data_IF_700838872535
#
_entry.id   IF_700838872535
#
_cell.length_a   1.000
_cell.length_b   1.000
_cell.length_c   1.000
_cell.angle_alpha   90.00
_cell.angle_beta   90.00
_cell.angle_gamma   90.00
#
_symmetry.space_group_name_H-M   'P 1'
#
loop_
_entity.id
_entity.type
_entity.pdbx_description
1 polymer ?
#
# COMPACT_ATOMS: atom_id res chain seq x y z
N UNK A 1 40.73 -1.86 -31.49
CA UNK A 1 39.55 -1.98 -31.39
C UNK A 1 39.15 -3.01 -30.15
N UNK A 2 38.81 -2.62 -28.92
CA UNK A 2 38.74 -3.12 -27.89
C UNK A 2 37.06 -4.11 -28.45
N UNK A 3 36.81 -5.04 -28.55
CA UNK A 3 35.28 -5.58 -28.24
C UNK A 3 34.83 -5.99 -26.92
N UNK A 4 34.08 -4.26 -26.70
CA UNK A 4 33.38 -4.59 -25.65
C UNK A 4 32.36 -5.63 -25.38
N UNK A 5 32.90 -6.85 -24.98
CA UNK A 5 32.09 -8.29 -24.77
C UNK A 5 30.15 -7.67 -24.42
N UNK A 6 29.40 -7.96 -24.95
CA UNK A 6 28.41 -6.87 -24.61
C UNK A 6 27.15 -8.11 -23.35
N UNK A 7 27.11 -7.64 -22.31
CA UNK A 7 26.86 -7.92 -20.97
C UNK A 7 25.49 -8.41 -21.29
N UNK A 8 25.49 -9.72 -20.70
CA UNK A 8 23.77 -10.19 -20.71
C UNK A 8 23.28 -9.35 -19.52
N UNK A 9 21.75 -8.24 -19.69
CA UNK A 9 21.19 -7.93 -18.83
C UNK A 9 20.27 -8.32 -18.39
N UNK A 10 20.03 -8.62 -17.04
CA UNK A 10 18.70 -9.02 -16.35
C UNK A 10 18.34 -7.71 -16.15
N UNK A 11 16.81 -7.11 -16.43
CA UNK A 11 16.11 -6.00 -16.09
C UNK A 11 15.10 -6.72 -15.39
N UNK A 12 14.90 -6.07 -14.20
CA UNK A 12 13.86 -5.93 -12.76
C UNK A 12 12.70 -4.82 -13.11
N UNK A 13 11.79 -4.94 -12.84
CA UNK A 13 10.34 -4.01 -13.17
C UNK A 13 9.85 -3.58 -11.90
N UNK A 14 10.20 -2.33 -11.60
CA UNK A 14 9.85 -2.29 -10.43
C UNK A 14 10.54 -2.19 -9.09
N UNK A 15 10.39 -0.91 -8.52
CA UNK A 15 11.24 -0.52 -6.95
C UNK A 15 10.55 -1.01 -5.44
N UNK A 16 9.43 -2.23 -5.24
CA UNK A 16 8.99 -2.88 -4.35
C UNK A 16 9.28 -4.01 -3.35
N UNK A 17 9.03 -4.35 -2.74
CA UNK A 17 9.27 -5.38 -1.98
C UNK A 17 9.80 -7.02 -2.57
N UNK A 18 8.94 -7.35 -3.94
CA UNK A 18 9.36 -8.15 -5.04
C UNK A 18 10.76 -7.92 -5.86
N UNK A 19 11.06 -6.68 -6.19
CA UNK A 19 11.78 -6.23 -7.16
C UNK A 19 13.19 -5.80 -6.55
N UNK A 20 13.00 -5.56 -4.91
CA UNK A 20 14.26 -5.38 -3.98
C UNK A 20 14.43 -6.77 -3.53
N UNK A 21 14.03 -7.72 -2.92
CA UNK A 21 14.35 -8.92 -3.01
C UNK A 21 15.26 -9.48 -4.13
N UNK A 22 14.31 -9.92 -4.67
CA UNK A 22 14.90 -10.50 -6.34
C UNK A 22 16.29 -9.91 -6.81
N UNK A 23 16.37 -8.56 -6.76
CA UNK A 23 17.78 -7.74 -6.61
C UNK A 23 19.02 -8.19 -5.95
N UNK A 24 18.73 -8.06 -4.73
CA UNK A 24 19.44 -8.42 -3.64
C UNK A 24 20.00 -10.10 -3.71
N UNK A 25 19.13 -10.90 -4.51
CA UNK A 25 19.51 -12.05 -4.48
C UNK A 25 20.13 -12.76 -5.48
N UNK A 26 20.36 -11.80 -7.11
CA UNK A 26 20.44 -11.86 -8.34
C UNK A 26 21.97 -10.57 -7.67
N UNK A 27 21.97 -10.11 -6.72
CA UNK A 27 23.11 -9.34 -6.47
C UNK A 27 24.38 -9.99 -6.06
N UNK A 28 23.81 -10.95 -5.06
CA UNK A 28 24.70 -12.21 -4.23
C UNK A 28 25.19 -13.27 -5.13
N UNK A 29 24.67 -13.30 -6.42
CA UNK A 29 25.18 -14.37 -7.12
C UNK A 29 25.65 -13.81 -8.39
N UNK A 30 25.41 -12.47 -8.94
CA UNK A 30 26.12 -12.07 -10.22
C UNK A 30 26.64 -10.74 -10.12
N UNK A 31 26.49 -9.88 -9.15
CA UNK A 31 27.08 -8.47 -8.77
C UNK A 31 28.78 -8.47 -8.87
N UNK A 32 29.10 -9.45 -8.87
CA UNK A 32 30.36 -9.25 -9.08
C UNK A 32 30.65 -9.99 -10.82
N UNK A 33 30.06 -10.99 -11.58
CA UNK A 33 29.92 -11.17 -12.83
C UNK A 33 30.61 -10.25 -13.64
N UNK A 34 31.26 -10.53 -14.62
CA UNK A 34 31.82 -9.58 -15.77
C UNK A 34 30.96 -9.20 -17.24
N UNK A 35 30.45 -10.89 -16.93
CA UNK A 35 29.45 -10.46 -18.48
C UNK A 35 27.98 -10.29 -18.00
N UNK A 36 27.70 -10.22 -16.94
CA UNK A 36 26.05 -10.06 -16.37
C UNK A 36 26.01 -8.65 -15.89
N UNK A 37 25.51 -7.70 -16.11
CA UNK A 37 24.28 -6.13 -15.64
C UNK A 37 23.29 -6.46 -15.36
N UNK A 38 22.80 -5.87 -14.05
CA UNK A 38 21.85 -6.11 -13.47
C UNK A 38 21.23 -4.87 -13.41
N UNK A 39 19.42 -4.69 -13.75
CA UNK A 39 19.36 -3.15 -14.23
C UNK A 39 18.08 -3.31 -13.39
N UNK A 40 17.96 -2.32 -12.85
CA UNK A 40 16.20 -1.60 -11.96
C UNK A 40 15.81 -0.83 -12.77
N UNK A 41 13.99 -0.58 -13.12
CA UNK A 41 13.82 0.63 -13.41
C UNK A 41 12.41 0.37 -12.52
N UNK A 42 12.50 1.75 -11.96
CA UNK A 42 11.38 2.46 -11.04
C UNK A 42 11.03 3.42 -10.90
N UNK A 43 9.59 3.92 -10.47
CA UNK A 43 9.28 4.87 -10.31
C UNK A 43 9.69 5.99 -9.21
N UNK A 44 9.75 5.22 -8.17
CA UNK A 44 10.49 5.82 -6.73
C UNK A 44 11.94 5.12 -7.03
N UNK A 45 12.36 6.12 -6.52
CA UNK A 45 14.47 5.67 -6.03
C UNK A 45 14.24 5.01 -5.09
N UNK A 46 13.28 4.72 -3.71
CA UNK A 46 13.32 3.82 -2.74
C UNK A 46 12.09 2.75 -2.53
N UNK A 47 12.38 1.63 -1.64
CA UNK A 47 11.87 1.03 -1.57
C UNK A 47 10.68 1.41 -0.22
N UNK A 48 9.82 1.98 -0.26
CA UNK A 48 8.76 2.27 0.79
C UNK A 48 8.42 0.74 1.69
N UNK A 49 8.25 0.66 2.69
CA UNK A 49 7.77 -0.04 3.97
C UNK A 49 6.64 0.47 4.30
N UNK A 50 5.89 -0.07 3.48
CA UNK A 50 4.43 0.15 3.26
C UNK A 50 3.54 -0.64 4.63
N UNK A 51 3.64 -1.62 5.31
CA UNK A 51 3.23 -1.64 6.54
C UNK A 51 3.14 -0.80 7.86
N UNK A 52 4.03 0.23 7.71
CA UNK A 52 4.15 1.31 8.84
C UNK A 52 3.60 2.53 8.47
N UNK A 53 2.64 2.33 7.06
CA UNK A 53 2.22 3.75 6.36
C UNK A 53 1.17 4.45 7.33
N UNK A 54 0.27 3.85 8.15
CA UNK A 54 -0.71 4.03 9.12
C UNK A 54 0.05 4.62 10.07
N UNK A 55 1.37 3.88 11.07
CA UNK A 55 1.92 4.66 11.84
C UNK A 55 2.56 6.03 11.59
N UNK A 56 2.97 6.25 10.09
CA UNK A 56 3.54 7.71 9.30
C UNK A 56 2.50 8.72 9.19
N UNK A 57 0.83 8.24 8.96
CA UNK A 57 -0.25 9.14 8.87
C UNK A 57 -0.87 9.45 10.27
N UNK A 58 -1.03 8.48 11.06
CA UNK A 58 -1.05 9.23 12.48
C UNK A 58 0.37 9.85 13.29
N UNK A 59 1.08 10.01 12.62
CA UNK A 59 2.39 10.88 12.92
C UNK A 59 3.41 9.95 14.13
N UNK A 60 3.23 8.82 14.18
CA UNK A 60 4.12 7.84 15.04
C UNK A 60 5.72 8.02 14.95
N UNK A 61 5.14 7.54 13.50
CA UNK A 61 7.05 7.36 12.39
C UNK A 61 7.20 8.87 11.85
N UNK A 62 8.40 8.81 11.63
CA UNK A 62 8.81 10.30 11.13
C UNK A 62 8.86 9.46 9.45
N UNK A 63 8.22 9.69 8.76
CA UNK A 63 8.36 10.01 7.01
C UNK A 63 9.40 8.99 6.15
N UNK A 64 10.18 9.49 6.91
CA UNK A 64 11.95 9.33 5.95
C UNK A 64 12.06 7.91 6.87
N UNK A 65 11.75 7.49 7.75
CA UNK A 65 12.61 5.85 8.50
C UNK A 65 12.03 5.21 7.47
N UNK A 66 11.33 5.03 6.76
CA UNK A 66 10.69 3.66 6.04
C UNK A 66 10.17 3.96 4.91
N UNK A 67 11.58 4.99 4.02
CA UNK A 67 12.39 4.84 3.02
C UNK A 67 12.96 4.46 2.98
N UNK A 68 13.92 3.44 2.31
CA UNK A 68 15.16 3.18 1.98
C UNK A 68 15.39 3.01 -0.01
N UNK A 69 16.68 3.90 0.68
CA UNK A 69 16.92 4.18 -1.10
C UNK A 69 17.82 2.95 -1.85
N UNK A 70 17.54 2.61 -3.19
CA UNK A 70 17.30 1.40 -3.72
C UNK A 70 18.63 1.62 -4.41
N UNK A 71 19.56 2.56 -4.46
CA UNK A 71 20.81 2.73 -4.50
C UNK A 71 21.97 2.32 -3.67
N UNK A 72 21.58 2.41 -2.33
CA UNK A 72 21.64 2.02 -0.74
C UNK A 72 21.36 0.58 -0.45
N UNK A 73 20.51 -0.07 -0.79
CA UNK A 73 20.48 -0.99 -0.61
C UNK A 73 20.34 -2.10 -1.58
N UNK A 74 20.82 -1.79 -3.13
CA UNK A 74 21.21 -2.89 -4.30
C UNK A 74 21.95 -2.11 -4.92
N UNK A 75 23.48 -2.31 -4.40
CA UNK A 75 24.71 -1.16 -4.66
C UNK A 75 25.10 -1.61 -5.97
N UNK A 76 25.02 -3.41 -6.92
CA UNK A 76 25.59 -3.53 -7.43
C UNK A 76 24.35 -3.64 -8.50
N UNK A 77 23.14 -3.49 -8.80
CA UNK A 77 22.14 -3.08 -9.47
C UNK A 77 22.01 -1.09 -10.05
N UNK A 78 22.69 -1.60 -11.20
CA UNK A 78 21.80 0.26 -12.01
C UNK A 78 20.42 0.46 -11.96
N UNK A 79 20.21 1.22 -11.12
CA UNK A 79 18.61 2.02 -11.32
C UNK A 79 18.64 3.08 -11.85
N UNK A 80 17.58 2.81 -13.25
CA UNK A 80 16.97 3.41 -13.57
C UNK A 80 15.99 3.68 -13.27
N UNK A 81 15.61 5.53 -12.59
CA UNK A 81 14.03 6.31 -12.04
C UNK A 81 13.09 6.87 -13.30
N UNK A 82 12.22 6.16 -13.31
CA UNK A 82 11.21 6.39 -14.35
C UNK A 82 10.14 5.34 -14.69
N UNK A 83 9.21 5.94 -15.43
CA UNK A 83 7.77 5.11 -15.94
C UNK A 83 8.15 4.50 -16.88
N UNK A 84 7.56 3.16 -16.25
CA UNK A 84 7.52 2.40 -17.72
C UNK A 84 6.36 2.86 -18.67
N UNK A 85 6.50 2.54 -19.59
CA UNK A 85 5.68 3.28 -20.67
C UNK A 85 5.14 1.60 -21.29
N UNK A 86 6.20 0.41 -21.87
CA UNK A 86 5.98 -0.16 -22.33
C UNK A 86 6.49 -1.57 -22.13
N UNK A 87 6.31 -2.76 -22.47
CA UNK A 87 7.36 -3.88 -21.93
C UNK A 87 6.76 -5.02 -23.75
N UNK A 88 7.92 -4.78 -24.65
CA UNK A 88 7.68 -5.44 -25.91
C UNK A 88 8.27 -6.82 -25.34
N UNK A 89 7.99 -8.25 -25.32
CA UNK A 89 8.67 -9.47 -24.57
C UNK A 89 9.19 -10.18 -25.96
N UNK A 90 8.42 -9.43 -27.18
CA UNK A 90 9.01 -9.79 -28.52
C UNK A 90 10.11 -9.78 -29.17
N UNK A 91 10.44 -8.18 -29.32
CA UNK A 91 11.87 -7.63 -29.50
C UNK A 91 12.46 -7.42 -27.93
N UNK A 92 12.21 -7.81 -27.12
CA UNK A 92 13.09 -8.00 -25.66
C UNK A 92 13.72 -6.42 -25.73
N UNK A 93 12.58 -5.70 -25.17
CA UNK A 93 12.72 -4.06 -24.88
C UNK A 93 11.67 -3.82 -23.82
N UNK A 94 12.61 -3.12 -23.00
CA UNK A 94 12.11 -2.11 -21.93
C UNK A 94 12.08 -0.90 -22.33
N UNK A 95 10.79 -0.10 -22.45
CA UNK A 95 10.81 1.10 -22.60
C UNK A 95 10.11 2.15 -21.45
N UNK A 96 10.78 3.18 -21.24
CA UNK A 96 10.38 3.89 -20.21
C UNK A 96 10.12 5.32 -20.57
N UNK A 97 9.72 6.36 -19.72
CA UNK A 97 9.55 7.68 -19.58
C UNK A 97 11.42 8.40 -18.08
N UNK A 98 12.05 8.87 -18.70
CA UNK A 98 12.77 9.08 -17.65
C UNK A 98 11.89 10.76 -17.03
N UNK A 99 12.87 10.84 -15.48
CA UNK A 99 12.30 11.41 -14.95
C UNK A 99 13.03 12.96 -15.52
N UNK A 100 12.57 14.05 -15.07
CA UNK A 100 12.79 15.73 -15.69
C UNK A 100 12.35 15.95 -16.64
N UNK A 101 12.94 15.45 -17.90
CA UNK A 101 12.76 16.00 -19.00
C UNK A 101 11.90 15.20 -19.94
N UNK A 102 11.19 14.12 -19.67
CA UNK A 102 10.26 12.86 -20.25
C UNK A 102 10.97 12.59 -21.59
N UNK A 103 12.20 12.43 -21.17
CA UNK A 103 12.78 11.49 -22.87
C UNK A 103 12.38 10.29 -22.74
N UNK A 104 11.92 9.49 -23.89
CA UNK A 104 11.62 8.22 -23.84
C UNK A 104 13.39 7.74 -24.21
N UNK A 105 13.53 6.18 -22.85
CA UNK A 105 14.73 6.05 -22.78
C UNK A 105 14.35 4.27 -23.41
N UNK A 106 15.11 3.52 -23.92
CA UNK A 106 14.56 1.70 -24.41
C UNK A 106 15.57 1.12 -24.30
N UNK A 107 15.94 -0.15 -23.25
CA UNK A 107 16.63 -1.18 -22.55
C UNK A 107 16.43 -2.07 -22.92
N UNK A 108 17.36 -2.50 -23.83
CA UNK A 108 17.11 -4.08 -23.96
C UNK A 108 17.66 -5.37 -23.19
N UNK A 109 17.19 -6.56 -22.86
CA UNK A 109 17.19 -6.90 -21.40
C UNK A 109 17.32 -8.86 -22.17
N UNK A 110 18.27 -9.41 -21.86
CA UNK A 110 18.45 -11.00 -21.91
C UNK A 110 17.39 -11.57 -21.04
N UNK A 111 17.17 -11.36 -19.83
CA UNK A 111 16.33 -11.92 -19.19
C UNK A 111 15.21 -10.45 -18.28
N UNK A 112 14.51 -10.96 -17.89
CA UNK A 112 13.41 -9.90 -17.60
C UNK A 112 12.49 -10.46 -16.16
N UNK A 113 12.30 -9.44 -15.12
CA UNK A 113 11.87 -9.56 -14.40
C UNK A 113 10.50 -8.95 -14.02
N UNK A 114 9.14 -8.81 -13.47
CA UNK A 114 7.96 -7.80 -13.77
C UNK A 114 7.93 -8.48 -12.45
N UNK A 115 7.68 -6.55 -12.13
CA UNK A 115 7.29 -6.39 -10.53
C UNK A 115 6.69 -5.87 -9.75
N UNK A 116 5.97 -5.18 -11.01
CA UNK A 116 4.95 -3.77 -10.78
C UNK A 116 4.48 -3.35 -10.07
N UNK A 117 3.87 -4.74 -8.76
CA UNK A 117 3.06 -4.21 -8.14
C UNK A 117 1.87 -4.08 -8.52
N UNK A 118 0.74 -3.56 -7.85
CA UNK A 118 -0.50 -2.82 -7.75
C UNK A 118 -0.98 -1.54 -7.36
N UNK A 119 -1.92 -1.19 -7.87
CA UNK A 119 -2.25 0.14 -8.03
C UNK A 119 -3.63 0.11 -7.15
N UNK A 120 -4.49 0.81 -6.46
CA UNK A 120 -5.61 1.35 -5.68
C UNK A 120 -6.76 0.80 -7.01
N UNK A 121 -7.99 0.23 -6.59
CA UNK A 121 -9.12 0.05 -7.23
C UNK A 121 -10.00 0.80 -6.97
N UNK A 122 -10.69 1.78 -7.85
CA UNK A 122 -11.64 2.33 -7.00
C UNK A 122 -13.23 1.63 -7.88
N UNK A 123 -13.13 0.54 -8.52
CA UNK A 123 -13.93 -0.06 -9.18
C UNK A 123 -14.76 0.57 -9.94
N UNK A 124 -14.22 1.22 -10.96
CA UNK A 124 -14.79 2.64 -12.20
C UNK A 124 -15.52 3.78 -10.78
N UNK A 125 -15.56 3.63 -9.59
CA UNK A 125 -16.11 5.01 -9.22
C UNK A 125 -15.24 6.21 -9.74
N UNK A 126 -15.42 7.03 -10.07
CA UNK A 126 -14.57 8.43 -10.69
C UNK A 126 -14.81 9.39 -9.82
N UNK A 127 -16.08 9.51 -9.33
CA UNK A 127 -16.35 10.23 -8.00
C UNK A 127 -15.13 9.95 -7.11
N UNK A 128 -15.48 9.04 -6.57
CA UNK A 128 -14.74 8.39 -4.90
C UNK A 128 -13.23 8.42 -5.85
N UNK A 129 -12.51 7.95 -6.74
CA UNK A 129 -11.10 8.06 -7.36
C UNK A 129 -11.04 9.75 -6.90
N UNK A 130 -11.57 10.62 -6.96
CA UNK A 130 -11.20 11.80 -7.59
C UNK A 130 -11.40 12.33 -5.98
N UNK A 131 -11.82 12.24 -5.16
CA UNK A 131 -12.22 13.10 -3.68
C UNK A 131 -11.87 12.48 -2.37
N UNK A 132 -11.45 11.03 -2.79
CA UNK A 132 -10.98 9.90 -1.72
C UNK A 132 -9.73 9.88 -1.20
N UNK A 133 -9.18 10.08 0.01
CA UNK A 133 -7.37 9.55 0.34
C UNK A 133 -7.16 8.15 0.31
N UNK A 134 -5.91 8.08 -0.35
CA UNK A 134 -5.11 6.39 -0.51
C UNK A 134 -4.76 6.17 0.78
N UNK A 135 -4.14 4.77 0.83
CA UNK A 135 -3.11 4.50 1.63
C UNK A 135 -2.33 3.62 1.36
N UNK A 136 -1.50 4.29 0.41
CA UNK A 136 -1.02 3.36 -0.36
C UNK A 136 0.60 3.57 -1.05
N UNK A 137 0.91 4.98 -1.00
CA UNK A 137 2.08 6.00 -1.18
C UNK A 137 2.47 6.62 0.24
N UNK A 138 3.87 6.98 -0.02
CA UNK A 138 4.31 7.65 1.22
C UNK A 138 3.51 9.44 1.31
N UNK A 139 3.52 9.83 0.16
CA UNK A 139 2.17 10.70 -0.28
C UNK A 139 1.03 10.90 0.34
N UNK A 140 0.32 9.58 -0.14
CA UNK A 140 -1.08 9.24 0.73
C UNK A 140 -0.91 9.71 2.21
N UNK A 141 -0.11 8.66 2.81
CA UNK A 141 -0.02 8.95 4.59
C UNK A 141 0.40 10.83 5.01
N UNK A 142 1.43 11.25 4.21
CA UNK A 142 1.29 12.47 4.54
C UNK A 142 0.01 13.87 4.18
N UNK A 143 -0.66 13.46 3.23
CA UNK A 143 -2.04 13.97 2.36
C UNK A 143 -3.25 13.20 3.67
N UNK A 144 -2.60 12.12 3.92
CA UNK A 144 -4.06 12.17 4.97
C UNK A 144 -3.44 12.80 6.15
N UNK A 145 -2.96 12.49 6.68
CA UNK A 145 -2.48 13.41 8.04
C UNK A 145 -2.51 14.93 8.15
N UNK A 146 -2.28 15.43 7.10
CA UNK A 146 -2.36 17.03 6.85
C UNK A 146 -4.18 17.14 6.82
N UNK A 147 -4.75 16.22 5.96
CA UNK A 147 -5.98 16.44 6.18
C UNK A 147 -6.80 15.75 7.43
N UNK A 148 -6.84 15.34 8.12
CA UNK A 148 -6.81 15.05 9.67
C UNK A 148 -6.80 16.30 9.95
N UNK A 149 -5.49 16.68 10.78
CA UNK A 149 -5.40 18.17 11.27
C UNK A 149 -6.28 19.23 10.96
N UNK A 150 -5.85 19.20 9.42
CA UNK A 150 -7.15 20.72 8.67
C UNK A 150 -8.40 20.39 9.13
N UNK A 151 -9.09 19.29 9.41
CA UNK A 151 -9.97 18.60 9.37
C UNK A 151 -10.63 19.01 11.27
N UNK A 152 -9.66 19.12 12.25
CA UNK A 152 -9.94 19.02 13.68
C UNK A 152 -9.74 20.91 13.57
N UNK A 153 -8.82 21.74 12.97
CA UNK A 153 -8.61 23.10 13.13
C UNK A 153 -10.18 23.67 12.19
N UNK A 154 -10.50 23.43 11.47
CA UNK A 154 -11.84 23.67 10.99
C UNK A 154 -13.06 23.58 12.15
N UNK A 155 -12.91 22.14 12.29
CA UNK A 155 -13.94 21.87 13.35
C UNK A 155 -14.28 22.70 14.79
N UNK A 156 -12.81 22.99 14.82
CA UNK A 156 -12.72 23.65 16.41
C UNK A 156 -13.79 24.75 15.93
N UNK A 157 -12.99 26.33 14.67
CA UNK A 157 -14.20 27.52 14.77
C UNK A 157 -15.31 27.06 14.26
N UNK A 158 -15.56 25.97 13.76
CA UNK A 158 -17.28 26.12 13.28
C UNK A 158 -18.38 25.81 14.21
N UNK A 159 -19.34 26.86 13.73
CA UNK A 159 -20.28 26.83 14.55
C UNK A 159 -21.98 26.02 14.39
N UNK A 160 -21.60 25.43 12.96
CA UNK A 160 -23.04 25.15 12.39
C UNK A 160 -22.46 23.56 12.66
N UNK A 161 -23.44 22.95 13.04
CA UNK A 161 -23.22 21.43 13.82
C UNK A 161 -23.56 20.36 12.75
N UNK A 162 -23.94 20.57 11.69
CA UNK A 162 -24.02 19.81 10.64
C UNK A 162 -22.66 20.06 9.90
N UNK A 163 -22.35 20.94 9.81
CA UNK A 163 -20.87 21.05 9.10
C UNK A 163 -19.97 20.26 9.97
N UNK A 164 -19.96 21.32 11.00
CA UNK A 164 -18.44 20.70 11.94
C UNK A 164 -18.93 19.01 12.49
N UNK A 165 -19.92 18.45 11.99
CA UNK A 165 -20.32 16.92 12.21
C UNK A 165 -19.15 16.65 11.34
N UNK A 166 -19.34 16.93 9.87
CA UNK A 166 -18.64 16.41 9.17
C UNK A 166 -17.24 16.63 8.38
N UNK A 167 -16.83 17.99 9.30
CA UNK A 167 -15.45 17.69 9.84
C UNK A 167 -14.87 16.54 10.40
N UNK A 168 -15.40 16.19 11.50
CA UNK A 168 -15.17 15.05 12.88
C UNK A 168 -15.55 13.67 12.54
N UNK A 169 -16.55 13.37 11.14
CA UNK A 169 -16.35 12.13 10.58
C UNK A 169 -15.41 11.71 9.98
N UNK A 170 -15.09 10.64 10.03
CA UNK A 170 -13.46 9.85 9.31
C UNK A 170 -14.41 8.46 8.62
N UNK A 171 -14.43 8.47 7.85
CA UNK A 171 -14.80 6.85 6.74
C UNK A 171 -13.56 6.61 6.39
N UNK A 172 -13.41 5.12 7.26
CA UNK A 172 -12.71 3.97 6.41
C UNK A 172 -13.49 2.96 5.67
N UNK A 173 -13.16 3.11 4.13
CA UNK A 173 -13.47 1.75 3.52
C UNK A 173 -12.73 0.78 3.40
N UNK A 174 -13.05 -0.34 3.57
CA UNK A 174 -12.23 -1.99 3.32
C UNK A 174 -11.90 -1.98 4.90
N UNK A 175 -12.03 -3.05 5.40
CA UNK A 175 -11.86 -3.87 6.67
C UNK A 175 -11.21 -5.00 6.66
N UNK A 176 -9.93 -4.61 5.25
CA UNK A 176 -8.61 -5.49 5.16
C UNK A 176 -7.70 -5.20 6.22
N UNK A 177 -6.30 -5.45 6.24
CA UNK A 177 -5.37 -5.09 7.31
C UNK A 177 -4.45 -3.72 7.14
N UNK A 178 -4.92 -2.85 5.99
CA UNK A 178 -4.77 -1.35 5.79
C UNK A 178 -5.75 -0.64 6.00
N UNK A 179 -6.96 -0.96 6.06
CA UNK A 179 -8.28 -0.25 6.67
C UNK A 179 -8.58 -0.52 8.17
N UNK A 180 -7.87 -1.43 8.68
CA UNK A 180 -8.24 -1.87 10.28
C UNK A 180 -6.86 -1.09 10.85
N UNK A 181 -5.61 -1.14 10.57
CA UNK A 181 -4.73 -0.70 11.24
C UNK A 181 -4.63 0.88 10.79
N UNK A 182 -5.30 1.44 9.95
CA UNK A 182 -5.22 2.84 9.48
C UNK A 182 -6.74 3.03 10.22
N UNK A 183 -7.96 2.64 10.28
CA UNK A 183 -8.63 3.25 11.34
C UNK A 183 -8.25 3.51 12.84
N UNK A 184 -7.59 2.18 13.49
CA UNK A 184 -6.89 2.18 14.86
C UNK A 184 -5.99 3.32 14.96
N UNK A 185 -5.36 3.80 14.10
CA UNK A 185 -4.27 4.66 14.17
C UNK A 185 -4.81 6.17 14.15
N UNK A 186 -5.33 6.33 13.24
CA UNK A 186 -5.90 7.19 12.89
C UNK A 186 -7.01 7.51 14.34
N UNK A 187 -7.68 6.87 15.00
CA UNK A 187 -8.38 6.99 16.18
C UNK A 187 -7.58 7.13 17.50
N UNK A 188 -6.34 6.54 17.43
CA UNK A 188 -5.45 7.28 18.60
C UNK A 188 -4.73 8.36 17.93
N UNK A 189 -4.80 8.93 16.82
CA UNK A 189 -4.44 10.20 16.69
C UNK A 189 -5.11 11.40 17.35
N UNK A 190 -6.19 11.14 16.89
CA UNK A 190 -7.65 12.00 17.19
C UNK A 190 -7.90 11.88 18.74
N UNK A 191 -7.79 10.96 19.50
CA UNK A 191 -7.84 10.83 20.96
C UNK A 191 -6.42 11.63 21.22
N UNK A 192 -5.33 11.11 21.15
CA UNK A 192 -3.97 12.04 21.35
C UNK A 192 -3.85 13.60 21.31
N UNK A 193 -4.34 14.12 20.16
CA UNK A 193 -4.55 15.26 19.56
C UNK A 193 -5.50 16.64 20.49
N UNK A 194 -6.75 15.58 20.34
CA UNK A 194 -7.90 16.37 20.93
C UNK A 194 -7.82 17.67 21.89
N UNK A 195 -7.12 17.26 22.70
CA UNK A 195 -6.64 18.01 24.05
C UNK A 195 -5.90 19.69 23.70
N UNK A 196 -5.82 19.56 22.43
CA UNK A 196 -5.37 21.57 21.45
C UNK A 196 -6.34 21.62 21.24
N UNK A 197 -7.96 20.84 21.40
CA UNK A 197 -8.74 21.45 20.46
C UNK A 197 -10.05 21.36 21.69
N UNK A 198 -10.38 22.47 22.35
CA UNK A 198 -11.07 22.36 23.58
C UNK A 198 -12.38 22.41 23.52
N UNK A 199 -12.91 22.82 22.40
CA UNK A 199 -14.42 22.88 21.69
C UNK A 199 -14.54 21.15 21.17
N UNK A 200 -13.70 20.82 21.13
CA UNK A 200 -13.89 19.21 20.18
C UNK A 200 -13.99 17.92 21.72
N UNK A 201 -15.25 17.56 21.85
CA UNK A 201 -15.40 16.38 23.08
C UNK A 201 -15.18 15.28 22.20
N UNK A 202 -15.10 14.35 22.77
CA UNK A 202 -14.63 12.71 22.77
C UNK A 202 -15.82 12.45 21.53
N UNK A 203 -16.98 12.56 21.91
CA UNK A 203 -17.94 12.14 21.44
C UNK A 203 -18.43 12.42 19.81
N UNK A 204 -17.67 13.73 19.86
CA UNK A 204 -17.95 13.94 18.66
C UNK A 204 -16.96 13.31 17.57
N UNK A 205 -15.62 13.03 17.58
CA UNK A 205 -14.83 12.15 16.70
C UNK A 205 -15.10 11.20 16.34
N UNK A 206 -15.82 10.64 14.92
CA UNK A 206 -16.38 9.29 14.36
C UNK A 206 -15.13 8.80 13.72
N UNK A 207 -14.84 7.59 13.71
CA UNK A 207 -14.17 6.90 12.73
C UNK A 207 -15.25 5.61 12.28
N UNK A 208 -15.60 5.70 11.12
CA UNK A 208 -16.20 4.21 10.50
C UNK A 208 -15.71 3.63 9.53
N UNK A 209 -15.59 2.58 10.16
CA UNK A 209 -15.28 1.63 8.99
C UNK A 209 -16.25 1.18 7.93
N UNK A 210 -16.44 0.78 6.85
CA UNK A 210 -17.23 0.23 6.05
C UNK A 210 -16.77 -0.77 5.33
N UNK A 211 -17.27 -2.30 5.06
CA UNK A 211 -16.85 -3.44 4.78
C UNK A 211 -18.26 -4.02 3.80
N UNK A 212 -17.99 -4.48 2.73
CA UNK A 212 -18.57 -5.16 2.04
C UNK A 212 -19.00 -6.53 2.09
N UNK A 213 -17.84 -6.80 3.13
CA UNK A 213 -18.05 -8.10 3.46
C UNK A 213 -18.72 -8.81 4.69
N UNK A 214 -19.14 -9.76 5.29
CA UNK A 214 -19.71 -10.31 6.48
C UNK A 214 -18.46 -10.12 8.03
N UNK A 215 -16.92 -9.73 7.18
CA UNK A 215 -16.40 -9.96 8.48
C UNK A 215 -14.92 -9.04 8.17
N UNK A 216 -14.32 -8.59 9.19
CA UNK A 216 -13.36 -7.93 8.94
C UNK A 216 -12.09 -8.78 8.75
N UNK A 217 -11.11 -8.56 8.25
CA UNK A 217 -9.65 -9.31 8.92
C UNK A 217 -9.54 -10.44 8.28
N UNK A 218 -10.17 -10.40 6.67
CA UNK A 218 -9.94 -11.85 6.45
C UNK A 218 -8.54 -12.72 6.27
N UNK A 219 -8.74 -14.28 6.58
CA UNK A 219 -7.39 -15.06 6.36
C UNK A 219 -7.14 -15.25 7.67
N UNK A 220 -7.88 -14.46 9.08
CA UNK A 220 -7.30 -14.48 10.52
C UNK A 220 -8.66 -15.50 11.21
N UNK A 221 -8.15 -16.37 12.62
CA UNK A 221 -8.74 -17.27 12.60
C UNK A 221 -10.30 -16.04 13.31
N UNK A 222 -11.18 -16.73 13.20
CA UNK A 222 -12.53 -16.01 13.88
C UNK A 222 -12.69 -15.61 15.06
N UNK A 223 -11.83 -15.72 15.99
CA UNK A 223 -12.25 -15.32 17.26
C UNK A 223 -10.94 -14.19 17.03
N UNK A 224 -9.80 -14.39 16.68
CA UNK A 224 -8.71 -13.02 16.43
C UNK A 224 -9.70 -11.88 15.91
N UNK A 225 -10.54 -11.97 14.16
CA UNK A 225 -10.86 -10.97 14.35
C UNK A 225 -12.14 -10.86 15.14
N UNK A 226 -13.24 -11.39 15.39
CA UNK A 226 -13.86 -11.03 16.52
C UNK A 226 -13.44 -10.17 17.48
N UNK A 227 -12.23 -10.79 18.68
CA UNK A 227 -11.22 -9.89 19.72
C UNK A 227 -10.98 -8.40 18.91
N UNK A 228 -10.47 -8.42 17.55
CA UNK A 228 -10.43 -7.51 16.75
C UNK A 228 -11.42 -6.37 16.41
N UNK A 229 -12.40 -6.90 16.40
CA UNK A 229 -13.95 -6.41 16.31
C UNK A 229 -14.47 -5.85 17.85
N UNK A 230 -14.10 -6.44 18.95
CA UNK A 230 -14.73 -5.78 19.99
C UNK A 230 -13.56 -4.82 20.59
N UNK A 231 -12.38 -4.56 20.32
CA UNK A 231 -11.29 -3.83 20.81
C UNK A 231 -11.54 -2.25 20.12
N UNK A 232 -11.53 -2.58 18.72
CA UNK A 232 -11.70 -1.54 17.97
C UNK A 232 -13.45 -0.81 18.24
N UNK A 233 -14.18 -1.21 18.79
CA UNK A 233 -15.79 -0.63 19.08
C UNK A 233 -15.19 -0.10 20.27
N UNK A 234 -14.57 -0.61 21.29
CA UNK A 234 -14.32 -0.41 23.04
C UNK A 234 -13.77 0.75 22.77
N UNK A 235 -12.59 1.48 21.20
CA UNK A 235 -11.84 2.45 21.09
C UNK A 235 -13.39 3.32 20.50
N UNK A 236 -14.04 3.41 20.55
CA UNK A 236 -15.04 4.30 19.58
C UNK A 236 -15.08 4.32 17.73
N UNK A 237 -14.66 3.27 17.41
CA UNK A 237 -14.49 2.92 15.89
C UNK A 237 -16.09 2.08 15.73
N UNK A 238 -16.40 2.92 14.89
CA UNK A 238 -18.01 2.23 14.34
C UNK A 238 -17.66 0.94 13.13
N UNK A 239 -18.32 -0.09 13.24
CA UNK A 239 -17.57 -1.07 12.02
C UNK A 239 -18.99 -1.32 11.65
N UNK A 240 -19.65 -1.02 10.35
CA UNK A 240 -20.56 -1.92 9.74
C UNK A 240 -20.05 -2.51 8.44
N UNK A 241 -20.54 -4.12 8.66
CA UNK A 241 -20.52 -5.12 7.70
C UNK A 241 -21.40 -5.19 6.56
N UNK A 242 -21.26 -5.42 5.39
CA UNK A 242 -22.36 -5.57 4.40
C UNK A 242 -22.44 -4.65 3.88
N UNK A 243 -21.65 -3.48 3.96
CA UNK A 243 -21.90 -2.04 3.14
C UNK A 243 -21.46 -1.87 2.24
N UNK A 244 -21.61 -1.28 1.24
CA UNK A 244 -20.53 -1.11 -0.09
C UNK A 244 -20.43 0.22 0.12
N UNK A 245 -19.79 1.27 -0.52
CA UNK A 245 -19.50 2.28 -0.74
C UNK A 245 -20.33 1.88 -2.46
N UNK A 246 -21.04 3.50 -2.67
CA UNK A 246 -21.10 3.63 -4.22
C UNK A 246 -20.99 5.01 -5.04
N UNK A 247 -20.55 5.98 -4.23
CA UNK A 247 -20.24 7.06 -4.63
C UNK A 247 -19.50 8.06 -3.03
N UNK A 248 -18.84 9.39 -3.55
CA UNK A 248 -18.59 9.88 -2.83
C UNK A 248 -18.60 11.33 -3.62
N UNK A 249 -18.65 12.19 -3.34
CA UNK A 249 -18.77 13.57 -3.87
C UNK A 249 -18.00 14.75 -3.14
N UNK A 250 -17.07 14.31 -2.05
CA UNK A 250 -16.13 15.28 -0.98
C UNK A 250 -17.11 15.20 -0.05
N UNK A 251 -17.98 15.31 0.00
CA UNK A 251 -19.09 15.33 1.37
C UNK A 251 -20.02 14.75 1.91
N UNK A 252 -20.27 14.04 1.06
CA UNK A 252 -21.41 12.89 1.74
C UNK A 252 -21.26 11.28 1.06
N UNK A 253 -20.59 10.21 1.93
CA UNK A 253 -20.48 8.84 0.82
C UNK A 253 -22.10 8.26 1.16
N UNK A 254 -22.16 7.60 -0.36
CA UNK A 254 -23.57 6.78 -0.34
C UNK A 254 -23.23 5.52 -0.20
N UNK A 255 -24.07 4.76 0.41
CA UNK A 255 -23.55 3.49 1.19
C UNK A 255 -25.01 2.56 0.50
N UNK A 256 -24.95 1.62 0.19
CA UNK A 256 -25.78 -0.05 -0.28
C UNK A 256 -25.73 -0.89 0.86
N UNK A 257 -26.13 -1.17 1.49
CA UNK A 257 -27.00 -2.61 1.87
C UNK A 257 -26.54 -3.77 1.14
N UNK A 258 -25.77 -4.98 1.45
CA UNK A 258 -25.55 -5.87 1.11
C UNK A 258 -26.36 -6.94 1.70
N UNK A 259 -27.43 -7.05 1.20
CA UNK A 259 -28.13 -8.61 2.04
C UNK A 259 -28.43 -9.62 1.23
N UNK A 260 -27.94 -11.01 1.94
CA UNK A 260 -28.15 -11.95 1.50
C UNK A 260 -29.08 -12.77 0.83
N UNK A 261 -30.23 -12.43 1.41
CA UNK A 261 -31.47 -13.04 0.63
C UNK A 261 -31.75 -12.44 -0.41
N UNK A 262 -32.19 -13.13 -1.76
CA UNK A 262 -33.21 -12.84 -2.87
C UNK A 262 -34.30 -12.07 -2.53
N UNK A 263 -34.88 -11.13 -2.65
CA UNK A 263 -36.04 -10.41 -2.60
C UNK A 263 -36.48 -10.53 -4.01
N UNK A 264 -37.61 -11.07 -4.10
CA UNK A 264 -38.27 -11.66 -5.30
C UNK A 264 -39.38 -9.94 -5.52
N UNK A 265 -38.98 -8.64 -4.84
CA UNK A 265 -39.67 -7.45 -5.10
C UNK A 265 -38.12 -6.78 -5.62
N UNK A 266 -38.33 -6.16 -6.63
CA UNK A 266 -37.83 -4.78 -7.28
C UNK A 266 -37.65 -3.66 -5.94
N UNK A 267 -36.73 -3.65 -5.57
CA UNK A 267 -36.04 -2.76 -4.78
C UNK A 267 -36.76 -1.82 -3.71
N UNK A 268 -36.00 -1.74 -2.73
CA UNK A 268 -35.25 -0.52 -1.77
C UNK A 268 -34.06 -1.03 -1.37
N UNK A 269 -33.29 -1.38 -1.82
CA UNK A 269 -32.13 -1.37 -1.15
C UNK A 269 -31.74 0.00 -0.31
N UNK A 270 -31.68 -0.05 1.09
CA UNK A 270 -31.83 1.03 1.83
C UNK A 270 -30.80 1.49 1.58
N UNK A 271 -30.71 2.97 0.42
CA UNK A 271 -29.40 3.95 0.23
C UNK A 271 -29.43 4.79 1.56
N UNK A 272 -28.12 4.41 2.31
CA UNK A 272 -28.12 4.99 3.45
C UNK A 272 -26.78 6.59 3.00
N UNK A 273 -26.63 7.17 3.67
CA UNK A 273 -25.69 8.44 3.55
C UNK A 273 -24.70 8.63 4.67
N UNK A 274 -23.68 8.98 4.80
CA UNK A 274 -22.99 9.54 5.53
C UNK A 274 -22.38 10.67 5.57
N UNK A 275 -22.31 12.24 6.27
CA UNK A 275 -22.14 13.16 5.91
C UNK A 275 -20.09 13.31 6.52
N UNK A 276 -19.58 13.28 5.47
CA UNK A 276 -17.84 13.27 5.99
C UNK A 276 -17.41 14.12 4.99
N UNK A 277 -16.38 14.96 5.27
CA UNK A 277 -15.39 15.56 4.51
C UNK A 277 -13.98 14.44 4.63
N UNK A 278 -14.17 13.67 4.29
CA UNK A 278 -12.97 12.64 4.39
C UNK A 278 -13.06 11.79 4.62
N UNK A 279 -12.46 10.78 3.34
CA UNK A 279 -12.72 9.31 2.93
C UNK A 279 -11.50 9.09 2.83
N UNK A 280 -11.46 7.50 3.40
CA UNK A 280 -10.23 6.71 3.42
C UNK A 280 -10.49 5.39 2.50
N UNK A 281 -9.72 5.02 1.54
CA UNK A 281 -9.86 4.20 0.03
C UNK A 281 -8.81 3.73 0.97
N UNK A 282 -9.26 2.26 1.63
CA UNK A 282 -8.05 1.04 1.44
C UNK A 282 -8.85 -0.23 0.68
N UNK A 283 -9.99 -0.43 -0.07
CA UNK A 283 -10.27 -1.29 -0.31
C UNK A 283 -10.27 -1.62 -2.11
N UNK A 284 -9.47 -2.75 -2.23
CA UNK A 284 -8.97 -3.21 -3.56
C UNK A 284 -7.94 -2.63 -4.11
N UNK A 285 -7.45 -3.86 -5.06
CA UNK A 285 -5.83 -2.86 -5.65
C UNK A 285 -6.48 -3.69 -6.90
N UNK A 286 -5.54 -3.47 -7.94
CA UNK A 286 -5.25 -3.59 -9.39
C UNK A 286 -3.99 -3.94 -9.94
N UNK A 287 -3.52 -4.52 -10.66
CA UNK A 287 -2.45 -4.37 -11.34
C UNK A 287 -2.21 -3.01 -12.26
N UNK A 288 -1.02 -2.45 -12.24
CA UNK A 288 -0.82 -1.83 -12.84
C UNK A 288 -1.04 -0.55 -14.52
N UNK A 289 -1.59 -0.04 -14.82
CA UNK A 289 -2.10 0.20 -16.07
C UNK A 289 -1.11 -0.46 -17.30
N UNK A 290 0.44 -0.71 -16.90
CA UNK A 290 1.33 -0.81 -17.57
C UNK A 290 1.55 -2.35 -18.54
N UNK A 291 0.66 -2.56 -17.54
CA UNK A 291 0.84 -4.43 -17.56
C UNK A 291 -1.02 -4.52 -18.37
N UNK A 292 -1.63 -3.61 -18.11
CA UNK A 292 -2.89 -4.35 -18.99
C UNK A 292 -2.58 -4.30 -20.64
N UNK A 293 -1.79 -2.84 -21.10
CA UNK A 293 -1.27 -2.54 -22.31
C UNK A 293 -0.12 -3.62 -22.91
N UNK A 294 0.20 -4.43 -22.01
CA UNK A 294 1.61 -5.30 -22.19
C UNK A 294 0.54 -6.01 -23.18
N UNK A 295 1.77 -7.03 -23.64
CA UNK A 295 1.72 -8.26 -24.96
C UNK A 295 1.65 -9.56 -23.71
N UNK A 296 1.58 -9.30 -22.82
CA UNK A 296 1.47 -10.27 -21.52
C UNK A 296 -0.08 -11.18 -21.78
N UNK A 297 -0.01 -12.41 -21.71
CA UNK A 297 -1.46 -13.22 -21.24
C UNK A 297 -1.69 -12.57 -19.81
N UNK A 298 -3.09 -11.88 -19.85
CA UNK A 298 -3.69 -11.50 -18.46
C UNK A 298 -4.86 -12.16 -17.98
N UNK A 299 -5.08 -12.56 -16.91
CA UNK A 299 -7.02 -12.91 -16.35
C UNK A 299 -6.61 -12.26 -14.93
N UNK A 300 -7.85 -11.30 -15.02
CA UNK A 300 -7.91 -9.80 -14.00
C UNK A 300 -7.15 -9.46 -14.22
N UNK A 301 -6.48 -8.63 -14.65
CA UNK A 301 -5.31 -7.71 -15.24
C UNK A 301 -4.36 -7.79 -14.66
N UNK A 302 -4.05 -9.21 -14.26
CA UNK A 302 -2.57 -10.03 -13.87
C UNK A 302 -1.96 -10.71 -14.58
N UNK A 303 -0.95 -11.07 -14.80
CA UNK A 303 -0.23 -11.85 -16.02
C UNK A 303 0.18 -13.04 -15.25
N UNK A 304 -0.04 -14.11 -16.75
CA UNK A 304 -0.32 -15.50 -15.86
C UNK A 304 1.01 -16.15 -16.06
N UNK A 305 1.32 -17.25 -15.12
CA UNK A 305 2.27 -17.28 -14.26
C UNK A 305 2.49 -18.84 -14.36
N UNK A 306 3.42 -19.80 -14.77
CA UNK A 306 3.81 -21.00 -14.87
C UNK A 306 4.22 -21.21 -13.22
N UNK A 307 4.37 -22.73 -12.61
CA UNK A 307 4.64 -23.57 -11.26
C UNK A 307 6.20 -22.74 -11.25
N UNK A 308 6.94 -22.49 -12.09
CA UNK A 308 8.43 -21.90 -12.15
C UNK A 308 8.66 -20.45 -12.20
N UNK A 309 7.13 -19.37 -11.79
CA UNK A 309 7.03 -18.28 -11.44
C UNK A 309 7.49 -17.34 -13.52
N UNK A 310 7.44 -18.10 -14.14
CA UNK A 310 7.82 -17.91 -15.32
C UNK A 310 6.46 -17.49 -16.57
N UNK A 311 6.52 -16.44 -17.30
CA UNK A 311 5.59 -16.24 -18.65
C UNK A 311 5.61 -17.16 -19.25
N UNK A 312 4.27 -17.95 -19.39
CA UNK A 312 4.21 -18.90 -20.41
C UNK A 312 4.27 -18.05 -22.11
N UNK A 313 5.33 -19.00 -22.87
CA UNK A 313 5.62 -18.15 -24.09
C UNK A 313 6.81 -17.41 -23.96
N UNK A 314 7.47 -16.31 -22.88
CA UNK A 314 8.45 -16.09 -22.95
C UNK A 314 9.65 -16.30 -21.90
N UNK A 315 10.46 -17.36 -22.60
CA UNK A 315 11.46 -17.83 -21.85
C UNK A 315 12.67 -16.90 -20.89
N UNK A 316 12.92 -17.25 -19.81
CA UNK A 316 13.59 -15.83 -19.50
C UNK A 316 12.77 -14.76 -18.73
N UNK A 317 11.52 -14.69 -18.74
CA UNK A 317 10.25 -13.41 -18.31
C UNK A 317 9.83 -14.59 -17.07
N UNK A 318 10.03 -13.72 -16.15
CA UNK A 318 9.13 -13.81 -14.61
C UNK A 318 8.19 -12.69 -14.42
N UNK A 319 7.58 -12.99 -13.81
CA UNK A 319 6.28 -12.15 -12.94
C UNK A 319 6.10 -12.65 -11.52
N UNK A 320 6.55 -11.44 -10.75
CA UNK A 320 6.11 -11.90 -9.43
C UNK A 320 5.69 -10.72 -8.68
N UNK A 321 4.92 -11.28 -7.09
CA UNK A 321 4.16 -9.90 -6.23
C UNK A 321 2.78 -9.75 -6.94
N UNK A 322 2.18 -8.91 -6.62
CA UNK A 322 0.60 -8.21 -7.14
C UNK A 322 0.59 -8.47 -8.07
N UNK A 323 1.37 -8.35 -8.64
CA UNK A 323 0.91 -8.33 -10.56
C UNK A 323 1.55 -9.21 -11.47
N UNK A 324 1.63 -10.45 -10.96
CA UNK A 324 1.15 -11.86 -11.26
C UNK A 324 0.25 -12.56 -10.95
N UNK A 325 -0.54 -13.80 -11.75
CA UNK A 325 -1.34 -14.43 -11.06
C UNK A 325 -0.72 -15.64 -10.62
N UNK A 326 -0.72 -16.37 -9.25
CA UNK A 326 -0.24 -17.65 -8.91
C UNK A 326 -1.34 -18.20 -8.21
N UNK A 327 -1.52 -19.64 -8.47
CA UNK A 327 -3.14 -20.51 -7.77
C UNK A 327 -2.57 -21.27 -7.28
N UNK A 328 -2.49 -21.21 -5.93
CA UNK A 328 -1.81 -21.96 -4.95
C UNK A 328 -2.34 -22.95 -5.39
N UNK A 329 -1.36 -24.85 -5.18
CA UNK A 329 -1.72 -25.92 -5.93
C UNK A 329 -2.75 -26.55 -4.98
N UNK A 330 -2.51 -26.41 -3.56
CA UNK A 330 -2.74 -27.05 -2.61
C UNK A 330 -4.50 -26.30 -2.82
N UNK A 331 -4.93 -24.97 -2.21
CA UNK A 331 -6.55 -24.37 -2.36
C UNK A 331 -7.15 -24.01 -3.34
N UNK A 332 -6.42 -24.27 -4.80
CA UNK A 332 -6.98 -23.78 -6.10
C UNK A 332 -7.45 -22.05 -5.85
N UNK A 333 -6.66 -21.36 -5.29
CA UNK A 333 -7.08 -19.85 -4.55
C UNK A 333 -6.21 -19.24 -5.42
N UNK A 334 -6.15 -18.17 -5.83
CA UNK A 334 -4.89 -17.01 -5.84
C UNK A 334 -4.42 -16.78 -4.79
N UNK A 335 -3.18 -16.45 -4.40
CA UNK A 335 -2.46 -16.44 -3.28
C UNK A 335 -3.20 -14.79 -3.08
N UNK A 336 -3.21 -14.28 -2.10
CA UNK A 336 -3.49 -12.69 -1.73
C UNK A 336 -2.32 -12.10 -1.97
N UNK A 337 -2.32 -10.49 -2.11
CA UNK A 337 -1.25 -9.59 -2.51
C UNK A 337 -0.85 -9.05 -0.87
N UNK A 338 0.04 -9.90 -0.16
CA UNK A 338 1.23 -9.77 0.60
C UNK A 338 2.93 -9.72 0.08
N UNK A 339 3.31 -8.53 0.87
CA UNK A 339 4.71 -8.75 0.91
C UNK A 339 5.34 -9.75 1.16
N UNK A 340 5.17 -10.78 2.06
CA UNK A 340 5.40 -12.06 2.60
C UNK A 340 5.58 -12.70 1.66
N UNK A 341 4.45 -12.98 0.71
CA UNK A 341 4.09 -14.11 -0.61
C UNK A 341 5.11 -13.21 -1.13
N UNK A 342 5.21 -11.86 -2.36
CA UNK A 342 5.76 -11.07 -2.78
C UNK A 342 7.67 -11.54 -2.91
N UNK A 343 8.08 -11.41 -1.67
CA UNK A 343 9.31 -11.69 -0.96
C UNK A 343 9.49 -13.55 -1.54
N UNK A 344 8.40 -13.75 -1.23
CA UNK A 344 9.24 -15.33 -1.20
C UNK A 344 9.09 -15.82 -2.96
N UNK A 345 8.02 -15.10 -3.32
CA UNK A 345 8.09 -15.00 -5.14
C UNK A 345 9.44 -14.86 -5.43
N UNK A 346 9.90 -13.76 -5.14
CA UNK A 346 11.14 -13.27 -5.74
C UNK A 346 12.14 -13.70 -5.73
N UNK A 347 12.40 -14.75 -4.21
CA UNK A 347 13.46 -15.40 -3.76
C UNK A 347 13.42 -16.54 -4.95
N UNK A 348 12.40 -17.21 -5.24
CA UNK A 348 12.53 -18.50 -5.93
C UNK A 348 12.69 -18.04 -7.67
N UNK A 349 12.02 -16.67 -7.96
CA UNK A 349 12.27 -16.00 -9.18
C UNK A 349 13.79 -16.02 -9.42
N UNK A 350 14.08 -15.44 -8.55
CA UNK A 350 15.53 -15.63 -8.51
C UNK A 350 16.75 -16.33 -8.87
N UNK A 351 16.56 -17.63 -8.34
CA UNK A 351 16.97 -18.78 -7.99
C UNK A 351 16.75 -19.46 -9.30
N UNK A 352 15.38 -19.64 -10.02
CA UNK A 352 15.26 -19.92 -11.23
C UNK A 352 15.93 -19.04 -12.28
N UNK A 353 15.58 -18.20 -12.31
CA UNK A 353 16.28 -16.98 -13.11
C UNK A 353 18.16 -17.96 -12.94
N UNK A 354 18.72 -17.82 -11.97
CA UNK A 354 20.03 -18.24 -11.63
C UNK A 354 20.40 -20.05 -11.93
N UNK A 355 19.48 -20.89 -12.04
CA UNK A 355 19.44 -21.85 -13.09
C UNK A 355 19.17 -22.28 -14.64
N UNK A 356 18.19 -21.04 -14.78
CA UNK A 356 18.75 -20.83 -15.91
C UNK A 356 19.62 -20.49 -16.73
N UNK A 357 20.23 -19.53 -16.31
CA UNK A 357 21.41 -18.68 -16.99
C UNK A 357 22.72 -19.85 -16.84
N UNK A 358 22.43 -20.60 -15.75
CA UNK A 358 23.66 -21.89 -15.43
C UNK A 358 23.30 -22.88 -16.12
N UNK A 359 21.94 -23.31 -16.64
CA UNK A 359 21.76 -24.45 -17.32
C UNK A 359 21.25 -25.64 -16.68
N UNK A 360 20.76 -25.35 -14.94
CA UNK A 360 20.82 -26.10 -14.37
C UNK A 360 19.10 -26.17 -14.26
N UNK A 361 18.35 -26.95 -13.52
CA UNK A 361 17.14 -27.49 -12.77
C UNK A 361 16.31 -26.65 -11.59
N UNK A 362 15.11 -25.84 -12.64
CA UNK A 362 14.38 -25.04 -11.92
C UNK A 362 13.21 -25.72 -10.81
N UNK A 363 13.18 -24.93 -9.93
CA UNK A 363 12.07 -25.12 -8.70
C UNK A 363 10.87 -24.58 -8.94
N UNK A 364 10.11 -25.77 -8.60
CA UNK A 364 8.34 -25.18 -8.30
C UNK A 364 8.16 -24.40 -7.24
N UNK A 365 7.56 -22.81 -7.37
CA UNK A 365 7.56 -22.46 -6.26
C UNK A 365 6.35 -23.06 -5.50
N UNK A 366 6.32 -23.18 -3.90
CA UNK A 366 5.77 -23.48 -2.88
C UNK A 366 5.67 -22.92 -1.80
N UNK A 367 4.37 -22.15 -1.21
CA UNK A 367 4.51 -20.82 -0.55
C UNK A 367 4.06 -21.63 1.02
N UNK A 368 5.02 -21.59 2.11
CA UNK A 368 4.34 -22.17 3.80
C UNK A 368 3.79 -20.62 4.23
N UNK A 369 2.55 -20.41 4.91
CA UNK A 369 2.61 -19.06 5.55
C UNK A 369 2.92 -19.22 6.99
N UNK A 370 3.95 -18.28 7.02
CA UNK A 370 4.76 -17.71 8.31
C UNK A 370 3.44 -17.36 9.44
N UNK A 371 2.27 -17.02 9.12
CA UNK A 371 1.20 -16.64 10.19
C UNK A 371 1.05 -14.83 9.62
N UNK A 372 0.20 -14.69 10.46
CA UNK A 372 -0.43 -13.10 9.84
C UNK A 372 -0.43 -12.07 11.09
N UNK A 373 0.37 -11.11 11.19
CA UNK A 373 -0.11 -9.83 12.41
C UNK A 373 -0.82 -8.70 12.00
N UNK A 374 -1.50 -8.11 12.97
CA UNK A 374 -2.23 -6.64 12.52
C UNK A 374 -2.13 -6.03 13.93
N UNK A 375 -1.92 -4.99 13.59
CA UNK A 375 -1.77 -3.68 15.03
C UNK A 375 -3.16 -3.64 14.69
N UNK A 376 -4.24 -3.30 15.72
CA UNK A 376 -5.69 -2.48 15.86
C UNK A 376 -5.68 -1.41 16.74
N UNK A 377 -4.72 -0.85 17.14
CA UNK A 377 -4.34 0.52 17.61
C UNK A 377 -3.65 0.42 19.05
N UNK A 378 -3.54 1.54 19.86
CA UNK A 378 -1.83 1.60 21.27
C UNK A 378 -2.33 -0.06 22.11
N UNK A 379 -0.74 -0.10 22.15
CA UNK A 379 -0.63 -1.38 22.93
C UNK A 379 -1.69 -2.68 22.61
N UNK A 380 -2.26 -2.47 21.27
CA UNK A 380 -3.11 -3.82 21.39
C UNK A 380 -3.03 -4.21 19.48
N UNK A 381 -2.83 -5.77 19.35
CA UNK A 381 -2.66 -6.59 18.11
C UNK A 381 -3.15 -7.55 18.43
N UNK A 382 -3.21 -8.40 17.20
CA UNK A 382 -3.91 -9.91 16.82
C UNK A 382 -2.55 -10.20 15.60
N UNK A 383 -2.34 -11.90 16.10
CA UNK A 383 -0.96 -12.54 15.72
C UNK A 383 -1.50 -14.22 15.26
N UNK A 384 -1.49 -14.47 14.14
CA UNK A 384 -1.07 -15.82 14.14
C UNK A 384 -0.01 -16.16 13.79
N UNK A 385 0.66 -16.62 14.74
CA UNK A 385 2.61 -16.55 14.68
C UNK A 385 2.32 -18.53 14.65
N UNK A 386 3.21 -18.95 13.75
CA UNK A 386 3.42 -20.71 14.34
C UNK A 386 2.71 -21.19 14.17
N UNK A 387 1.49 -20.92 14.11
CA UNK A 387 0.08 -21.46 14.43
C UNK A 387 -0.54 -21.46 16.08
N UNK A 388 -0.14 -20.24 16.37
CA UNK A 388 -0.13 -20.10 17.56
C UNK A 388 -1.30 -19.10 17.20
N UNK A 389 -2.32 -18.78 17.91
CA UNK A 389 -3.21 -17.51 17.93
C UNK A 389 -3.33 -16.38 19.66
N UNK A 390 -2.42 -15.01 19.37
CA UNK A 390 -2.30 -14.30 19.93
C UNK A 390 -2.70 -13.25 19.81
N UNK A 391 -3.36 -12.42 21.01
CA UNK A 391 -3.96 -10.81 20.95
C UNK A 391 -3.43 -10.09 21.65
N UNK A 392 -3.75 -8.77 22.10
CA UNK A 392 -3.33 -8.11 22.74
C UNK A 392 -1.87 -7.58 22.79
N UNK A 393 -1.85 -7.08 24.09
CA UNK A 393 -0.48 -6.78 24.07
C UNK A 393 1.00 -7.28 23.85
N UNK A 394 0.90 -8.34 23.99
CA UNK A 394 1.45 -9.63 23.82
C UNK A 394 1.81 -9.74 21.88
N UNK A 395 0.90 -9.68 20.97
CA UNK A 395 0.73 -9.59 19.90
C UNK A 395 1.35 -8.51 19.41
N UNK A 396 0.67 -7.36 20.13
CA UNK A 396 1.40 -5.95 19.46
C UNK A 396 3.11 -6.15 19.55
N UNK A 397 3.83 -6.73 20.30
CA UNK A 397 4.93 -6.70 20.65
C UNK A 397 5.64 -7.37 19.81
N UNK A 398 5.16 -8.86 19.19
CA UNK A 398 5.36 -9.67 18.50
C UNK A 398 5.55 -8.92 16.93
N UNK A 399 4.82 -8.04 16.75
CA UNK A 399 4.50 -7.22 15.51
C UNK A 399 5.41 -6.15 15.62
N UNK A 400 5.76 -5.71 16.44
CA UNK A 400 6.78 -4.49 16.82
C UNK A 400 8.12 -4.84 16.32
N UNK A 401 8.44 -6.33 16.76
CA UNK A 401 9.71 -7.08 16.67
C UNK A 401 9.77 -7.67 15.63
N UNK A 402 9.22 -8.31 14.65
CA UNK A 402 8.72 -9.24 13.90
C UNK A 402 8.90 -7.53 12.53
N UNK A 403 8.70 -6.56 12.51
CA UNK A 403 8.60 -6.05 11.28
C UNK A 403 9.63 -4.56 11.81
N UNK A 404 10.22 -5.03 13.33
CA UNK A 404 11.20 -4.14 13.35
C UNK A 404 12.79 -4.93 12.47
N UNK A 405 12.69 -6.25 13.15
CA UNK A 405 13.36 -7.57 12.01
C UNK A 405 13.56 -7.23 10.70
N UNK A 406 12.61 -6.97 9.80
CA UNK A 406 12.50 -6.75 8.19
C UNK A 406 13.10 -5.59 7.92
N UNK A 407 12.66 -4.55 8.46
CA UNK A 407 13.30 -2.96 8.16
C UNK A 407 15.24 -3.61 7.77
N UNK A 408 15.67 -3.03 6.16
CA UNK A 408 16.41 -3.39 5.30
C UNK A 408 18.38 -3.31 6.00
N UNK A 409 18.05 -2.10 6.61
CA UNK A 409 19.14 -1.37 7.06
C UNK A 409 19.23 -0.64 8.79
N UNK A 410 20.52 -1.17 9.30
CA UNK A 410 20.23 -0.56 10.77
C UNK A 410 19.89 0.57 11.14
N UNK A 411 20.31 1.76 10.62
CA UNK A 411 20.28 3.08 11.10
C UNK A 411 18.47 2.92 11.01
N UNK A 412 18.11 2.83 9.89
CA UNK A 412 16.73 2.68 10.21
C UNK A 412 15.85 2.20 11.21
N UNK A 413 16.58 0.77 11.43
CA UNK A 413 15.89 -0.08 12.79
C UNK A 413 15.85 0.60 13.89
N UNK A 414 17.29 1.44 14.07
CA UNK A 414 17.18 2.13 15.12
C UNK A 414 16.36 3.27 15.35
N UNK A 415 16.18 4.12 14.23
CA UNK A 415 15.83 5.48 14.15
C UNK A 415 13.72 5.12 14.51
N UNK A 416 13.24 3.80 13.72
CA UNK A 416 11.81 3.53 13.99
C UNK A 416 11.65 2.65 15.74
N UNK A 417 12.71 2.45 15.60
CA UNK A 417 12.74 2.12 17.32
C UNK A 417 12.58 3.47 18.25
N UNK A 418 13.62 4.35 18.06
CA UNK A 418 13.37 5.49 18.75
C UNK A 418 12.07 6.07 18.48
N UNK A 419 11.62 6.50 17.66
CA UNK A 419 10.07 6.96 17.05
C UNK A 419 9.13 6.00 18.06
N UNK A 420 9.72 4.91 18.23
CA UNK A 420 8.58 4.35 18.92
C UNK A 420 8.15 4.39 20.06
N UNK A 421 9.50 4.64 20.94
CA UNK A 421 9.97 4.79 22.27
C UNK A 421 9.55 6.25 22.61
N UNK A 422 9.79 7.71 21.49
CA UNK A 422 9.31 9.04 21.80
C UNK A 422 7.51 8.76 22.31
N UNK A 423 7.13 7.96 20.82
CA UNK A 423 5.48 8.29 20.95
C UNK A 423 5.06 7.42 22.47
N UNK A 424 5.71 6.88 23.82
CA UNK A 424 5.21 6.48 24.74
C UNK A 424 5.31 7.82 25.47
N UNK A 425 6.31 8.33 25.29
CA UNK A 425 6.41 9.44 26.42
C UNK A 425 5.87 11.06 26.27
N UNK A 426 5.55 11.20 24.97
CA UNK A 426 5.49 12.24 24.53
C UNK A 426 4.29 12.17 23.45
N UNK A 427 3.70 13.73 23.30
CA UNK A 427 2.07 13.79 22.53
C UNK A 427 2.88 13.78 20.86
N UNK A 428 1.78 13.36 20.12
CA UNK A 428 1.58 13.53 18.50
C UNK A 428 1.83 14.98 18.18
N UNK A 429 2.69 15.16 17.49
CA UNK A 429 2.96 16.79 16.19
C UNK A 429 1.97 16.72 16.03
N UNK A 430 1.04 18.08 16.11
CA UNK A 430 -0.11 18.76 14.87
C UNK A 430 -0.05 19.49 14.01
N UNK A 431 1.42 19.52 13.61
CA UNK A 431 1.63 20.75 12.33
C UNK A 431 1.25 19.66 11.25
N UNK A 432 0.76 20.77 10.61
CA UNK A 432 0.61 20.31 8.75
C UNK A 432 2.02 20.67 8.21
N UNK A 433 2.12 19.54 7.27
CA UNK A 433 3.24 19.48 6.94
C UNK A 433 3.15 19.96 4.69
N UNK A 434 3.19 21.02 4.74
CA UNK A 434 2.58 21.56 2.83
C UNK A 434 4.30 21.22 2.10
N UNK A 435 4.37 19.96 1.76
CA UNK A 435 5.51 19.71 0.69
C UNK A 435 4.81 20.39 -0.77
N UNK A 436 3.76 20.69 -0.94
CA UNK A 436 2.56 20.89 -2.12
C UNK A 436 3.55 22.58 -2.24
N UNK A 437 4.18 22.66 -3.56
CA UNK A 437 4.22 24.49 -3.54
C UNK A 437 3.04 24.71 -3.67
N UNK A 438 3.25 26.31 -3.23
CA UNK A 438 1.93 27.25 -3.18
C UNK A 438 1.51 27.25 -4.78
N UNK A 439 0.37 26.60 -4.52
CA UNK A 439 -0.43 27.40 -6.22
C UNK A 439 -1.46 28.39 -5.09
N UNK A 440 -1.60 28.47 -3.62
CA UNK A 440 -1.81 29.63 -3.40
C UNK A 440 -1.73 30.44 -3.67
N UNK A 441 -0.62 30.97 -4.21
CA UNK A 441 -0.77 32.53 -4.38
C UNK A 441 -1.55 33.16 -5.80
N UNK A 442 -2.06 32.03 -6.69
CA UNK A 442 -2.29 32.42 -7.86
C UNK A 442 -3.67 32.29 -6.96
N UNK A 443 -4.52 31.45 -6.67
CA UNK A 443 -5.70 31.31 -5.60
C UNK A 443 -6.18 32.67 -4.94
N UNK A 444 -5.01 33.04 -4.16
CA UNK A 444 -5.27 34.64 -3.69
C UNK A 444 -5.18 35.57 -3.83
N UNK A 445 -4.74 35.95 -5.05
CA UNK A 445 -4.97 36.69 -6.01
C UNK A 445 -6.39 36.74 -6.89
N UNK A 446 -6.48 36.00 -7.15
CA UNK A 446 -8.18 35.76 -8.23
C UNK A 446 -9.10 36.02 -7.34
N UNK A 447 -8.98 35.75 -5.37
CA UNK A 447 -9.67 36.28 -4.30
C UNK A 447 -9.96 37.96 -4.23
N UNK A 448 -8.93 38.09 -4.69
CA UNK A 448 -8.48 39.60 -4.17
C UNK A 448 -8.51 40.62 -5.55
N UNK A 449 -8.89 39.69 -6.68
CA UNK A 449 -9.62 40.45 -8.10
C UNK A 449 -10.95 40.73 -8.12
N UNK A 450 -11.28 39.71 -7.57
CA UNK A 450 -12.88 39.35 -6.86
C UNK A 450 -13.82 40.74 -5.97
N UNK A 451 -12.50 40.73 -5.40
CA UNK A 451 -12.78 41.83 -4.07
C UNK A 451 -12.93 43.08 -4.30
N UNK A 452 -12.07 43.39 -5.47
CA UNK A 452 -11.98 44.77 -6.18
C UNK A 452 -13.23 44.97 -7.12
N UNK A 453 -14.48 44.22 -7.41
CA UNK A 453 -15.08 44.55 -8.06
C UNK A 453 -16.62 44.58 -7.59
N UNK A 454 -16.28 45.22 -6.54
CA UNK A 454 -17.91 45.55 -6.24
C UNK A 454 -18.31 47.32 -5.06
#
# INVERSE_FOLDING_TARGET
>A
MWLVKNKKKIVILGSGFAAVECAKKLESEFGNDSEIELVMIGEDNFLLFTPMLPQVASGMIETRHIVFPIRTICKKTKFYEGRIKNVDPYGKLVTLWGTGDKRSISIHYDFLVVALGSETNFFGMADVEKNAYTMKTLNDAVMLRNRIIDMLEQAENETNPILRKSFLNFVVVGGGFAGIETAGELMDLLLDVRKYYPSIQKDDLKVIVLEAMGEILPGFNKKLAEFAKQKLKERGIDIQLKKAVTSFDGNEVTIKTLDETPKDSIDQSEINSIITKTLIWTAGITPVNTIKRSMFKTEKGKIIINDFLEVPKFPGVFAIGDCALFVDPITNRPFPPTAQIAEAQAKMAAKNLISLIKNSEKEKFVYHSKGQLAIIGKRTGIATFLGVNISGFLAWLIWRNVYLSKIPTFDKKTRVFLDWVIDLFFDRDVSRLNFIKRETEKEYKELDEVDDVW
#
